data_IF_957146484851
#
_entry.id   IF_957146484851
#
_cell.length_a   1.000
_cell.length_b   1.000
_cell.length_c   1.000
_cell.angle_alpha   90.00
_cell.angle_beta   90.00
_cell.angle_gamma   90.00
#
_symmetry.space_group_name_H-M   'P 1'
#
loop_
_entity.id
_entity.type
_entity.pdbx_description
1 polymer ?
#
# COMPACT_ATOMS: atom_id res chain seq x y z
N UNK A 1 -36.78 -29.95 -38.87
CA UNK A 1 -35.60 -29.57 -38.77
C UNK A 1 -35.22 -28.99 -37.55
N UNK A 2 -35.09 -29.61 -36.43
CA UNK A 2 -33.98 -29.21 -35.02
C UNK A 2 -33.23 -28.25 -35.00
N UNK A 3 -33.00 -27.36 -35.39
CA UNK A 3 -31.50 -26.88 -35.08
C UNK A 3 -31.25 -26.14 -33.13
N UNK A 4 -30.08 -27.58 -32.99
CA UNK A 4 -29.41 -27.57 -32.00
C UNK A 4 -28.33 -26.24 -31.62
N UNK A 5 -28.89 -24.84 -30.61
CA UNK A 5 -27.84 -24.24 -30.34
C UNK A 5 -27.26 -24.62 -29.43
N UNK A 6 -25.76 -24.97 -29.82
CA UNK A 6 -24.91 -25.08 -28.39
C UNK A 6 -24.60 -24.11 -27.92
N UNK A 7 -24.81 -23.94 -26.81
CA UNK A 7 -24.08 -22.66 -26.13
C UNK A 7 -22.67 -23.09 -25.51
N UNK A 8 -21.54 -22.95 -26.42
CA UNK A 8 -19.93 -22.99 -25.86
C UNK A 8 -19.63 -22.14 -24.68
N UNK A 9 -20.08 -22.23 -23.61
CA UNK A 9 -19.65 -21.19 -22.22
C UNK A 9 -18.46 -21.45 -22.13
N UNK A 10 -17.28 -20.77 -22.43
CA UNK A 10 -16.08 -20.40 -22.40
C UNK A 10 -15.82 -20.23 -20.91
N UNK A 11 -15.62 -20.78 -19.85
CA UNK A 11 -15.06 -20.67 -18.46
C UNK A 11 -13.98 -20.44 -18.55
N UNK A 12 -13.45 -19.21 -18.87
CA UNK A 12 -12.38 -18.28 -17.95
C UNK A 12 -11.87 -18.41 -16.63
N UNK A 13 -11.46 -19.74 -16.52
CA UNK A 13 -10.81 -19.64 -14.96
C UNK A 13 -9.39 -19.37 -15.23
N UNK A 14 -9.26 -18.30 -14.55
CA UNK A 14 -8.10 -17.43 -14.65
C UNK A 14 -7.40 -17.92 -13.42
N UNK A 15 -6.39 -18.85 -12.91
CA UNK A 15 -6.13 -19.54 -12.33
C UNK A 15 -5.05 -18.51 -11.50
N UNK A 16 -5.12 -17.24 -11.24
CA UNK A 16 -4.13 -16.85 -10.44
C UNK A 16 -3.36 -17.69 -9.87
N UNK A 17 -2.41 -18.18 -9.69
CA UNK A 17 -1.65 -18.90 -8.63
C UNK A 17 -1.95 -17.88 -7.68
N UNK A 18 -2.03 -17.86 -6.52
CA UNK A 18 -1.33 -17.46 -5.11
C UNK A 18 0.20 -17.64 -5.23
N UNK A 19 0.69 -16.59 -5.11
CA UNK A 19 2.01 -17.05 -4.60
C UNK A 19 2.62 -17.20 -2.97
N UNK A 20 2.60 -18.43 -2.94
CA UNK A 20 2.76 -19.10 -1.45
C UNK A 20 3.80 -18.06 -1.14
N UNK A 21 3.89 -17.51 -0.35
CA UNK A 21 4.50 -16.41 0.42
C UNK A 21 5.35 -17.66 1.75
N UNK A 22 6.60 -17.94 1.24
CA UNK A 22 7.26 -19.11 2.37
C UNK A 22 8.13 -18.65 3.38
N UNK A 23 8.10 -17.35 3.28
CA UNK A 23 8.68 -16.68 4.44
C UNK A 23 8.07 -15.43 4.95
N UNK A 24 8.38 -14.93 6.47
CA UNK A 24 7.39 -14.36 6.93
C UNK A 24 8.13 -12.88 6.67
N UNK A 25 6.71 -11.75 5.59
CA UNK A 25 6.94 -10.66 5.35
C UNK A 25 7.77 -9.82 6.59
N UNK A 26 8.80 -8.78 6.27
CA UNK A 26 8.66 -8.27 7.62
C UNK A 26 9.24 -6.60 6.60
N UNK A 27 9.52 -6.04 7.38
CA UNK A 27 9.36 -4.06 6.93
C UNK A 27 10.51 -3.84 5.27
N UNK A 28 11.24 -4.84 5.17
CA UNK A 28 11.75 -4.66 4.21
C UNK A 28 10.95 -5.08 2.87
N UNK A 29 10.04 -6.09 3.06
CA UNK A 29 9.30 -6.68 1.98
C UNK A 29 8.24 -5.34 1.50
N UNK A 30 7.93 -4.53 2.19
CA UNK A 30 6.63 -3.19 2.35
C UNK A 30 7.59 -2.39 1.63
N UNK A 31 7.06 -1.58 0.62
CA UNK A 31 7.64 -0.45 -0.10
C UNK A 31 6.02 0.05 -0.84
N UNK A 32 6.88 1.69 -1.49
CA UNK A 32 6.13 2.42 -2.19
C UNK A 32 6.79 2.94 -3.05
N UNK A 33 5.83 2.32 -4.12
CA UNK A 33 6.10 2.98 -5.18
C UNK A 33 5.74 4.30 -5.81
N UNK A 34 7.07 5.04 -6.78
CA UNK A 34 5.73 6.72 -7.29
C UNK A 34 5.88 6.37 -9.03
N UNK A 35 4.81 6.69 -9.56
CA UNK A 35 5.16 6.89 -10.98
C UNK A 35 4.61 8.67 -11.15
N UNK A 36 5.08 9.32 -12.25
CA UNK A 36 4.95 10.53 -12.26
C UNK A 36 3.42 10.67 -12.85
N UNK A 37 2.27 11.32 -12.59
CA UNK A 37 1.18 11.16 -12.98
C UNK A 37 1.48 12.52 -13.80
N UNK A 38 1.64 13.69 -13.56
CA UNK A 38 1.55 14.97 -13.95
C UNK A 38 3.15 15.70 -14.80
N UNK A 39 3.13 15.35 -15.94
CA UNK A 39 4.68 15.80 -17.06
C UNK A 39 5.45 17.38 -15.83
N UNK A 40 4.52 18.01 -15.50
CA UNK A 40 5.05 19.42 -15.05
C UNK A 40 4.86 19.65 -13.67
N UNK A 41 3.49 18.85 -12.90
CA UNK A 41 3.35 19.51 -11.43
C UNK A 41 4.28 18.17 -10.75
N UNK A 42 4.82 18.62 -9.49
CA UNK A 42 5.28 17.37 -8.76
C UNK A 42 4.31 16.52 -7.90
N UNK A 43 3.41 16.20 -9.26
CA UNK A 43 2.32 14.87 -9.14
C UNK A 43 2.53 13.72 -9.09
N UNK A 44 2.35 12.84 -8.10
CA UNK A 44 2.88 11.26 -8.49
C UNK A 44 1.73 10.21 -7.89
N UNK A 45 1.19 9.43 -8.55
CA UNK A 45 0.28 7.82 -8.47
C UNK A 45 1.82 7.50 -7.34
N UNK A 46 0.74 6.86 -6.58
CA UNK A 46 1.53 6.03 -5.39
C UNK A 46 1.00 4.87 -5.15
N UNK A 47 1.56 3.27 -5.00
CA UNK A 47 1.63 2.50 -5.26
C UNK A 47 2.36 1.65 -3.65
N UNK A 48 1.47 0.98 -2.85
CA UNK A 48 2.17 0.10 -2.13
C UNK A 48 2.09 -1.39 -2.51
N UNK A 49 3.39 -2.02 -2.43
CA UNK A 49 3.67 -3.29 -2.68
C UNK A 49 4.04 -3.92 -1.54
N UNK A 50 4.00 -5.39 -1.79
CA UNK A 50 4.63 -6.22 -1.00
C UNK A 50 4.96 -7.63 -1.72
N UNK A 51 6.33 -7.37 -1.14
CA UNK A 51 7.12 -8.33 -2.46
C UNK A 51 7.69 -9.23 -1.12
N UNK A 52 7.50 -10.57 -1.35
CA UNK A 52 7.91 -12.40 -1.28
C UNK A 52 8.57 -12.66 -2.00
N UNK A 53 9.98 -13.33 -1.58
CA UNK A 53 10.50 -13.76 -2.74
C UNK A 53 11.26 -13.57 -3.85
N UNK A 54 11.36 -12.10 -4.01
CA UNK A 54 11.86 -10.81 -5.38
C UNK A 54 10.55 -10.74 -6.19
N UNK A 55 9.19 -11.31 -5.63
CA UNK A 55 8.21 -11.16 -6.12
C UNK A 55 7.42 -10.67 -5.44
N UNK A 56 6.29 -9.52 -6.50
CA UNK A 56 5.31 -8.29 -6.51
C UNK A 56 4.08 -9.67 -6.32
N UNK A 57 3.62 -9.66 -5.02
CA UNK A 57 2.73 -10.78 -4.12
C UNK A 57 1.51 -9.66 -4.18
N UNK A 58 1.77 -8.49 -3.73
CA UNK A 58 0.43 -7.47 -3.15
C UNK A 58 1.26 -6.00 -4.39
N UNK A 59 0.20 -5.67 -5.23
CA UNK A 59 0.37 -4.24 -5.24
C UNK A 59 -1.30 -3.30 -5.63
N UNK A 60 -1.56 -2.72 -4.74
CA UNK A 60 -2.78 -1.25 -4.72
C UNK A 60 -2.26 0.21 -4.83
N UNK A 61 -2.71 0.66 -5.58
CA UNK A 61 -2.96 1.97 -5.98
C UNK A 61 -3.31 2.54 -4.52
N UNK A 62 -2.60 3.65 -3.94
CA UNK A 62 -2.80 4.45 -2.77
C UNK A 62 -3.14 5.96 -2.95
N UNK A 63 -3.29 6.23 -1.95
CA UNK A 63 -3.63 8.24 -2.23
C UNK A 63 -2.15 8.95 -2.92
N UNK A 64 -2.56 9.44 -4.31
CA UNK A 64 -1.80 10.10 -4.87
C UNK A 64 -1.29 11.25 -4.20
N UNK A 65 -0.06 11.66 -4.38
CA UNK A 65 0.94 12.97 -4.14
C UNK A 65 0.57 14.08 -4.86
N UNK A 66 -0.25 15.25 -4.36
CA UNK A 66 -0.39 16.41 -5.26
C UNK A 66 0.27 17.38 -5.34
N UNK A 67 1.37 16.85 -5.18
CA UNK A 67 2.89 17.45 -4.55
C UNK A 67 3.02 18.30 -3.52
N UNK A 68 2.53 17.76 -2.47
CA UNK A 68 2.69 18.33 -1.08
C UNK A 68 3.41 17.57 0.11
N UNK A 69 4.07 16.06 -0.45
CA UNK A 69 4.82 15.33 0.10
C UNK A 69 3.80 14.48 0.75
N UNK A 70 3.03 13.72 0.43
CA UNK A 70 2.01 12.75 1.03
C UNK A 70 3.43 11.37 1.86
N UNK A 71 3.05 11.00 2.92
CA UNK A 71 3.88 10.31 3.13
C UNK A 71 3.04 8.90 4.23
N UNK A 72 3.20 8.38 3.97
CA UNK A 72 2.65 6.74 4.81
C UNK A 72 3.53 6.21 5.86
N UNK A 73 2.78 5.78 6.95
CA UNK A 73 3.32 5.76 8.44
C UNK A 73 3.09 3.92 8.70
N UNK A 74 4.31 3.16 9.48
CA UNK A 74 3.82 1.74 9.24
C UNK A 74 4.59 1.64 10.59
N UNK A 75 3.64 0.52 11.00
CA UNK A 75 3.56 0.22 12.41
C UNK A 75 3.53 -1.44 12.17
N UNK A 76 4.08 -1.83 13.76
CA UNK A 76 4.22 -2.90 13.64
C UNK A 76 3.61 -3.73 14.69
N UNK A 77 2.51 -4.60 14.16
CA UNK A 77 1.42 -5.15 15.54
C UNK A 77 1.70 -6.98 15.46
N UNK A 78 1.59 -7.97 15.97
CA UNK A 78 2.01 -9.35 16.65
C UNK A 78 1.83 -9.69 14.92
N UNK A 79 0.31 -10.00 14.11
CA UNK A 79 0.44 -10.92 13.18
C UNK A 79 0.33 -9.80 11.77
N UNK A 80 0.41 -8.49 11.93
CA UNK A 80 0.27 -7.59 11.19
C UNK A 80 1.16 -5.90 11.51
N UNK A 81 1.43 -5.61 9.74
CA UNK A 81 1.54 -4.73 9.90
C UNK A 81 0.35 -3.47 9.70
N UNK A 82 0.70 -2.66 10.10
CA UNK A 82 -0.50 -1.62 9.72
C UNK A 82 0.04 0.08 9.25
N UNK A 83 -0.36 0.19 7.77
CA UNK A 83 0.22 1.59 7.10
C UNK A 83 -0.51 2.48 7.13
N UNK A 84 -0.56 3.44 7.30
CA UNK A 84 -1.55 4.80 7.84
C UNK A 84 -1.10 5.71 6.44
N UNK A 85 -1.85 5.95 5.41
CA UNK A 85 -1.31 6.59 4.37
C UNK A 85 -1.94 8.03 4.77
N UNK A 86 -1.61 8.77 4.10
CA UNK A 86 -1.85 10.16 4.02
C UNK A 86 -3.46 10.95 3.84
N UNK A 87 -3.77 9.97 3.76
CA UNK A 87 -5.26 10.49 3.42
C UNK A 87 -6.62 9.55 4.82
N UNK A 88 -5.52 9.25 5.69
CA UNK A 88 -6.16 8.61 6.82
C UNK A 88 -6.94 7.14 6.58
N UNK A 89 -6.24 6.52 5.55
CA UNK A 89 -5.89 5.14 5.50
C UNK A 89 -5.85 4.21 5.88
N UNK A 90 -6.36 3.06 6.55
CA UNK A 90 -5.45 2.25 6.94
C UNK A 90 -5.44 0.65 6.83
N UNK A 91 -4.67 0.43 6.66
CA UNK A 91 -3.80 -1.08 5.91
C UNK A 91 -3.54 -2.28 6.49
N UNK A 92 -4.24 -3.22 6.87
CA UNK A 92 -3.25 -4.24 7.45
C UNK A 92 -2.66 -5.32 6.69
N UNK A 93 -1.36 -5.25 6.67
CA UNK A 93 -0.54 -6.39 6.32
C UNK A 93 -0.16 -7.35 6.74
N UNK A 94 -0.77 -8.24 6.39
CA UNK A 94 -0.88 -9.48 6.88
C UNK A 94 1.20 -10.45 6.80
N UNK A 95 1.38 -10.83 7.82
CA UNK A 95 3.24 -10.92 7.94
C UNK A 95 3.05 -12.29 7.69
N UNK A 96 2.05 -13.52 7.41
CA UNK A 96 2.11 -14.74 6.81
C UNK A 96 1.86 -14.89 5.10
N UNK A 97 1.44 -14.17 4.47
CA UNK A 97 1.08 -14.16 3.30
C UNK A 97 1.13 -13.00 2.50
N UNK A 98 1.29 -11.95 3.56
CA UNK A 98 1.51 -10.25 2.83
C UNK A 98 0.12 -10.24 1.90
N UNK A 99 -1.14 -10.38 2.12
CA UNK A 99 -2.52 -10.00 1.83
C UNK A 99 -2.47 -8.67 2.74
N UNK A 100 -3.23 -8.09 2.14
CA UNK A 100 -3.39 -5.91 2.33
C UNK A 100 -4.85 -6.11 2.41
N UNK A 101 -5.54 -5.60 3.56
CA UNK A 101 -6.84 -4.98 3.69
C UNK A 101 -6.84 -4.16 4.17
N UNK A 102 -7.73 -3.36 3.07
CA UNK A 102 -8.12 -1.47 3.68
C UNK A 102 -9.16 -1.68 5.15
N UNK A 103 -8.93 -1.53 5.71
CA UNK A 103 -9.91 -1.63 7.34
C UNK A 103 -11.00 0.03 7.56
N UNK A 104 -10.18 0.71 6.82
CA UNK A 104 -11.18 2.26 6.65
C UNK A 104 -10.21 3.34 6.70
N UNK A 105 -10.81 4.33 6.86
CA UNK A 105 -10.38 5.77 6.84
C UNK A 105 -10.35 6.39 8.71
N UNK A 106 -9.80 6.60 9.35
CA UNK A 106 -9.79 6.71 10.72
C UNK A 106 -8.76 8.34 10.72
N UNK A 107 -10.00 8.86 10.68
CA UNK A 107 -9.50 10.43 11.05
C UNK A 107 -8.75 10.46 12.73
N UNK A 108 -7.49 11.62 13.03
CA UNK A 108 -7.36 11.83 13.87
C UNK A 108 -7.28 10.47 14.92
N UNK A 109 -7.41 9.39 14.66
CA UNK A 109 -7.31 7.98 15.66
C UNK A 109 -5.37 7.88 16.22
N UNK A 110 -5.60 7.97 17.28
CA UNK A 110 -4.66 7.32 17.83
C UNK A 110 -3.55 6.53 16.90
N UNK A 111 -2.57 6.39 16.77
CA UNK A 111 -1.76 5.14 15.67
C UNK A 111 -1.38 4.41 17.06
N UNK A 112 -1.29 2.88 16.16
CA UNK A 112 -0.33 2.07 17.51
C UNK A 112 0.85 2.41 17.80
N UNK A 113 1.64 1.70 18.91
CA UNK A 113 2.68 2.25 19.72
C UNK A 113 3.72 2.00 19.00
N UNK A 114 3.88 0.79 17.93
CA UNK A 114 5.20 0.06 17.82
C UNK A 114 5.38 0.68 16.35
N UNK A 115 6.23 1.85 16.13
CA UNK A 115 6.37 2.77 15.06
C UNK A 115 7.49 2.16 14.61
N UNK A 116 7.86 1.74 13.15
CA UNK A 116 8.62 1.26 12.78
C UNK A 116 9.51 2.80 11.81
N UNK A 117 8.56 3.66 10.90
CA UNK A 117 9.59 4.14 9.75
C UNK A 117 8.07 4.47 8.93
N UNK A 118 8.67 5.53 8.47
CA UNK A 118 7.59 6.69 7.25
C UNK A 118 8.54 6.24 5.56
N UNK A 119 7.22 6.02 5.16
CA UNK A 119 7.54 6.20 3.64
C UNK A 119 7.28 7.74 2.99
N UNK A 120 8.82 8.10 2.66
CA UNK A 120 8.33 9.98 2.21
C UNK A 120 9.46 9.96 0.70
N UNK A 121 8.71 10.76 0.47
CA UNK A 121 8.53 10.89 -1.49
C UNK A 121 9.78 11.67 -1.49
N UNK A 122 11.18 11.16 -2.16
CA UNK A 122 12.31 11.89 -2.33
C UNK A 122 12.08 12.65 -3.80
N UNK A 123 11.27 13.47 -4.42
CA UNK A 123 11.26 14.17 -5.48
C UNK A 123 12.11 14.48 -6.67
N UNK A 124 13.70 14.89 -5.97
CA UNK A 124 15.23 15.04 -6.36
C UNK A 124 15.19 13.77 -7.23
N UNK A 125 15.39 12.12 -6.32
CA UNK A 125 15.61 11.00 -6.24
C UNK A 125 14.44 10.18 -7.49
N UNK A 126 13.27 10.94 -7.15
CA UNK A 126 12.26 10.06 -8.16
C UNK A 126 11.73 8.90 -7.60
N UNK A 127 11.63 8.86 -6.11
CA UNK A 127 11.48 7.73 -5.46
C UNK A 127 11.35 7.77 -4.03
N UNK A 128 10.55 6.86 -3.33
CA UNK A 128 10.27 6.31 -1.86
C UNK A 128 11.30 6.44 -1.10
N UNK A 129 11.58 7.09 0.08
CA UNK A 129 12.72 6.48 1.28
C UNK A 129 12.12 6.14 2.17
N UNK A 130 12.35 4.80 2.91
CA UNK A 130 12.11 4.33 4.46
C UNK A 130 12.80 5.00 5.19
N UNK A 131 12.32 6.09 6.04
CA UNK A 131 13.22 6.88 7.36
C UNK A 131 12.93 6.36 8.49
N UNK A 132 13.53 6.48 9.90
CA UNK A 132 12.90 6.18 11.30
C UNK A 132 12.74 7.85 11.55
N UNK A 133 11.25 8.31 11.48
CA UNK A 133 11.19 10.03 12.28
C UNK A 133 11.34 10.22 13.75
N UNK A 134 12.00 11.06 14.36
CA UNK A 134 12.48 11.12 15.38
C UNK A 134 11.14 11.38 16.41
N UNK A 135 10.38 12.22 15.97
CA UNK A 135 9.42 13.01 16.93
C UNK A 135 7.85 13.20 15.98
N UNK A 136 7.08 11.66 15.76
CA UNK A 136 6.14 12.04 15.17
C UNK A 136 4.46 12.29 15.80
N UNK A 137 4.08 13.38 15.34
CA UNK A 137 2.65 13.93 16.16
C UNK A 137 1.42 13.77 15.36
N UNK A 138 0.27 13.01 15.90
CA UNK A 138 -0.62 12.31 15.51
C UNK A 138 -1.22 12.92 14.13
N UNK A 139 -1.29 14.52 14.13
CA UNK A 139 -1.43 15.40 13.17
C UNK A 139 -0.91 15.31 12.40
N UNK A 140 0.27 14.99 12.26
CA UNK A 140 1.68 14.79 10.78
C UNK A 140 1.09 13.62 10.54
N UNK A 141 0.35 12.82 10.72
CA UNK A 141 -0.34 11.09 9.94
C UNK A 141 -1.36 11.86 9.25
N UNK A 142 -2.00 12.68 9.59
CA UNK A 142 -3.30 13.06 8.57
C UNK A 142 -3.35 14.17 7.73
N UNK A 143 -2.64 14.49 6.74
CA UNK A 143 -2.97 15.32 6.45
C UNK A 143 -3.51 16.06 5.08
N UNK A 144 -4.25 15.01 5.15
CA UNK A 144 -5.10 14.96 3.56
C UNK A 144 -6.67 14.62 3.55
N UNK A 145 -7.27 15.05 4.72
CA UNK A 145 -8.95 14.94 4.70
C UNK A 145 -9.00 15.41 6.44
N UNK A 146 -8.59 16.84 6.37
CA UNK A 146 -9.28 17.83 7.29
C UNK A 146 -11.02 17.47 7.49
N UNK A 147 -11.35 17.84 9.03
CA UNK A 147 -12.71 18.83 8.18
C UNK A 147 -12.41 20.12 7.86
#
# INVERSE_FOLDING_TARGET
MKKHIIFLIVVFISCNKKVECEGKINPNNITIRIEKSNPILKEYDRYLIVTCNKEDIYEIKIKEDIGSGAKSYLYDNDNFFTLIDCDSSWYLINKKDGEVTLTGKFWMKVPPKNYIGTFMINSRKKKVDFVKEKNIQTKNIYIYGGG
#
